data_IF_019971647745
#
_entry.id   IF_019971647745
#
_cell.length_a   1.000
_cell.length_b   1.000
_cell.length_c   1.000
_cell.angle_alpha   90.00
_cell.angle_beta   90.00
_cell.angle_gamma   90.00
#
_symmetry.space_group_name_H-M   'P 1'
#
loop_
_entity.id
_entity.type
_entity.pdbx_description
1 polymer ?
#
# COMPACT_ATOMS: atom_id res chain seq x y z
N UNK A 1 -92.46 12.99 -19.32
CA UNK A 1 -91.57 12.18 -18.43
C UNK A 1 -90.27 12.70 -18.83
N UNK A 2 -89.68 13.80 -18.05
CA UNK A 2 -88.15 14.24 -18.33
C UNK A 2 -87.22 13.57 -17.78
N UNK A 3 -86.26 12.97 -18.70
CA UNK A 3 -84.88 12.52 -17.80
C UNK A 3 -83.96 13.04 -17.89
N UNK A 4 -83.27 13.43 -16.82
CA UNK A 4 -82.30 13.89 -16.50
C UNK A 4 -81.17 13.35 -16.61
N UNK A 5 -80.13 13.17 -17.49
CA UNK A 5 -79.09 12.39 -17.39
C UNK A 5 -78.00 13.33 -16.68
N UNK A 6 -77.44 12.72 -15.49
CA UNK A 6 -76.52 13.57 -15.09
C UNK A 6 -74.90 13.12 -15.52
N UNK A 7 -74.06 13.99 -15.98
CA UNK A 7 -73.26 13.26 -16.61
C UNK A 7 -71.83 13.80 -15.26
N UNK A 8 -71.05 12.75 -15.21
CA UNK A 8 -70.14 12.82 -13.61
C UNK A 8 -69.01 13.30 -14.32
N UNK A 9 -68.20 14.22 -14.52
CA UNK A 9 -66.93 14.79 -14.81
C UNK A 9 -65.82 14.42 -13.45
N UNK A 10 -65.24 13.36 -13.77
CA UNK A 10 -64.02 12.69 -12.96
C UNK A 10 -62.89 13.30 -13.46
N UNK A 11 -62.40 14.15 -12.61
CA UNK A 11 -61.50 15.00 -12.30
C UNK A 11 -59.61 14.09 -11.60
N UNK A 12 -59.00 13.42 -12.81
CA UNK A 12 -58.27 12.65 -12.59
C UNK A 12 -56.95 14.05 -12.41
N UNK A 13 -56.77 14.22 -11.02
CA UNK A 13 -55.81 14.90 -10.66
C UNK A 13 -54.24 13.66 -10.85
N UNK A 14 -53.40 14.15 -11.98
CA UNK A 14 -52.13 13.34 -12.38
C UNK A 14 -51.08 13.52 -11.82
N UNK A 15 -50.92 12.91 -10.58
CA UNK A 15 -49.62 13.20 -9.19
C UNK A 15 -48.25 12.85 -10.15
N UNK A 16 -47.54 13.49 -10.52
CA UNK A 16 -46.53 13.82 -11.51
C UNK A 16 -45.59 13.99 -10.38
N UNK A 17 -45.12 12.53 -9.94
CA UNK A 17 -43.95 12.41 -8.67
C UNK A 17 -42.98 12.60 -9.38
N UNK A 18 -42.15 13.71 -9.43
CA UNK A 18 -40.27 14.28 -9.49
C UNK A 18 -39.78 13.53 -8.65
N UNK A 19 -39.33 12.31 -9.52
CA UNK A 19 -38.25 11.43 -9.15
C UNK A 19 -36.60 12.22 -9.03
N UNK A 20 -37.00 12.77 -8.45
CA UNK A 20 -35.53 13.69 -7.62
C UNK A 20 -34.56 12.26 -7.64
N UNK A 21 -33.74 12.52 -8.83
CA UNK A 21 -32.69 11.72 -9.13
C UNK A 21 -31.34 12.54 -8.26
N UNK A 22 -31.05 11.67 -7.03
CA UNK A 22 -29.84 12.32 -6.24
C UNK A 22 -28.21 12.10 -6.92
N UNK A 23 -28.08 13.34 -7.10
CA UNK A 23 -26.48 12.96 -7.57
C UNK A 23 -25.85 12.08 -6.88
N UNK A 24 -24.69 10.94 -7.36
CA UNK A 24 -24.22 10.52 -6.82
C UNK A 24 -23.46 10.63 -5.90
N UNK A 25 -23.35 10.41 -4.88
CA UNK A 25 -22.18 10.71 -3.76
C UNK A 25 -20.97 11.26 -3.82
N UNK A 26 -20.28 12.52 -3.88
CA UNK A 26 -19.29 12.49 -4.08
C UNK A 26 -17.75 11.44 -3.82
N UNK A 27 -17.14 10.87 -4.73
CA UNK A 27 -15.91 10.05 -4.54
C UNK A 27 -15.12 10.11 -3.39
N UNK A 28 -14.93 9.29 -2.44
CA UNK A 28 -14.14 9.50 -1.04
C UNK A 28 -12.65 10.19 -1.47
N UNK A 29 -12.29 10.82 -0.16
CA UNK A 29 -11.04 11.31 -0.02
C UNK A 29 -10.36 10.72 0.81
N UNK A 30 -8.53 10.80 0.43
CA UNK A 30 -7.64 9.92 1.72
C UNK A 30 -8.26 10.52 2.81
N UNK A 31 -7.95 9.77 3.97
CA UNK A 31 -7.77 10.35 5.54
C UNK A 31 -6.20 10.38 5.53
N UNK A 32 -6.07 10.37 6.88
CA UNK A 32 -5.01 11.13 7.44
C UNK A 32 -4.05 9.62 7.06
N UNK A 33 -4.57 8.49 7.94
CA UNK A 33 -3.79 7.48 7.04
C UNK A 33 -2.88 7.44 5.76
N UNK A 34 -3.89 7.74 4.84
CA UNK A 34 -3.20 7.70 3.59
C UNK A 34 -2.21 7.66 3.69
N UNK A 35 -2.59 9.70 3.70
CA UNK A 35 -1.16 10.41 3.61
C UNK A 35 -0.33 10.33 4.27
N UNK A 36 0.11 9.13 5.80
CA UNK A 36 1.11 8.89 6.16
C UNK A 36 1.89 7.40 5.06
N UNK A 37 1.30 7.25 3.98
CA UNK A 37 1.91 6.85 2.83
C UNK A 37 3.14 7.80 1.66
N UNK A 38 2.67 8.81 1.59
CA UNK A 38 3.15 10.31 1.16
C UNK A 38 4.65 10.28 1.76
N UNK A 39 5.22 9.63 2.95
CA UNK A 39 6.63 9.45 3.11
C UNK A 39 7.38 9.18 2.08
N UNK A 40 7.15 7.74 1.94
CA UNK A 40 7.66 7.14 1.17
C UNK A 40 7.86 7.63 -0.38
N UNK A 41 7.01 8.48 -1.03
CA UNK A 41 6.52 8.92 -1.87
C UNK A 41 8.60 9.68 -2.79
N UNK A 42 8.92 9.11 -3.42
CA UNK A 42 10.04 10.05 -4.32
C UNK A 42 10.78 8.44 -4.75
N UNK A 43 11.87 9.85 -5.30
CA UNK A 43 13.12 8.27 -5.47
C UNK A 43 13.98 8.53 -4.46
N UNK A 44 15.05 6.96 -4.06
CA UNK A 44 15.50 6.97 -2.85
C UNK A 44 17.14 5.81 -3.34
N UNK A 45 18.06 6.29 -2.74
CA UNK A 45 19.21 5.43 -3.65
C UNK A 45 19.16 4.42 -1.68
N UNK A 46 19.48 3.18 -1.92
CA UNK A 46 19.02 2.29 -0.64
C UNK A 46 20.83 1.62 -0.69
N UNK A 47 20.86 1.67 0.08
CA UNK A 47 22.53 1.24 0.65
C UNK A 47 21.98 -0.11 1.58
N UNK A 48 21.96 -1.21 1.14
CA UNK A 48 21.36 -1.98 1.88
C UNK A 48 22.82 -3.57 2.60
N UNK A 49 23.17 -3.75 2.96
CA UNK A 49 23.88 -4.54 4.08
C UNK A 49 22.63 -6.24 4.14
N UNK A 50 23.50 -7.65 3.44
CA UNK A 50 23.12 -8.55 3.31
C UNK A 50 23.73 -9.12 3.99
N UNK A 51 23.02 -9.95 5.09
CA UNK A 51 24.01 -10.57 5.95
C UNK A 51 23.63 -12.34 5.27
N UNK A 52 24.29 -13.43 6.24
CA UNK A 52 24.84 -14.64 5.19
C UNK A 52 23.08 -15.20 5.65
N UNK A 53 22.42 -15.81 4.62
CA UNK A 53 21.09 -16.64 4.47
C UNK A 53 20.60 -17.47 3.50
N UNK A 54 21.45 -18.12 2.74
CA UNK A 54 21.60 -19.36 1.99
C UNK A 54 20.18 -18.58 0.61
N UNK A 55 19.59 -17.27 0.54
CA UNK A 55 19.27 -17.25 -0.51
C UNK A 55 19.49 -15.96 -1.86
N UNK A 56 20.24 -15.60 -1.45
CA UNK A 56 21.09 -14.40 -1.91
C UNK A 56 22.80 -14.39 -1.46
N UNK A 57 23.56 -13.53 -1.96
CA UNK A 57 25.13 -13.58 -1.89
C UNK A 57 24.72 -12.36 -0.68
N UNK A 58 25.81 -12.70 0.22
CA UNK A 58 26.05 -11.96 1.84
C UNK A 58 26.88 -10.34 1.13
N UNK A 59 26.99 -9.64 1.45
CA UNK A 59 27.82 -8.54 1.45
C UNK A 59 26.81 -6.88 1.53
N UNK A 60 27.49 -5.72 0.52
CA UNK A 60 27.13 -4.19 0.50
C UNK A 60 26.34 -4.49 -0.99
N UNK A 61 24.97 -3.50 -0.93
CA UNK A 61 24.33 -3.70 -2.04
C UNK A 61 23.86 -2.19 -2.34
N UNK A 62 23.81 -1.40 -3.65
CA UNK A 62 23.50 -0.31 -3.43
C UNK A 62 21.96 -0.74 -4.74
N UNK A 63 21.02 -0.13 -4.46
CA UNK A 63 20.06 -0.20 -5.37
C UNK A 63 19.53 0.96 -5.61
N UNK A 64 18.07 1.48 -6.21
CA UNK A 64 17.12 2.38 -6.27
C UNK A 64 15.74 1.91 -5.90
N UNK A 65 15.14 2.57 -5.34
CA UNK A 65 13.47 2.54 -4.94
C UNK A 65 12.95 3.67 -5.31
N UNK A 66 11.41 3.28 -6.37
CA UNK A 66 11.05 4.48 -6.55
C UNK A 66 9.65 4.61 -6.36
N UNK A 67 9.38 5.40 -5.89
CA UNK A 67 8.09 5.24 -4.99
C UNK A 67 6.79 6.60 -5.29
N UNK A 68 5.88 6.43 -5.84
CA UNK A 68 4.49 7.09 -6.99
C UNK A 68 3.49 6.93 -5.73
N UNK A 69 2.99 8.34 -5.86
CA UNK A 69 1.55 8.04 -5.28
C UNK A 69 0.51 7.64 -6.54
N UNK A 70 -0.84 6.90 -6.08
CA UNK A 70 -1.09 6.26 -6.98
C UNK A 70 -2.55 7.33 -7.08
N UNK A 71 -3.51 7.01 -8.13
CA UNK A 71 -4.06 7.55 -8.57
C UNK A 71 -5.69 7.99 -7.72
N UNK A 72 -5.79 8.96 -7.13
CA UNK A 72 -6.83 9.07 -6.01
C UNK A 72 -5.87 9.33 -4.56
N UNK A 73 -4.69 9.03 -4.73
CA UNK A 73 -3.85 9.29 -3.63
C UNK A 73 -4.11 7.98 -1.94
N UNK A 74 -5.01 7.33 -2.33
CA UNK A 74 -4.90 5.89 -1.78
C UNK A 74 -3.93 4.84 -1.17
N UNK A 75 -2.99 4.72 -2.54
CA UNK A 75 -2.05 3.91 -2.36
C UNK A 75 -1.18 4.41 -2.79
N UNK A 76 0.31 3.82 -2.74
CA UNK A 76 1.60 4.04 -2.89
C UNK A 76 2.37 2.54 -4.00
N UNK A 77 2.78 3.08 -5.40
CA UNK A 77 3.07 2.05 -5.61
C UNK A 77 4.71 2.15 -5.71
N UNK A 78 5.07 1.12 -5.36
CA UNK A 78 7.10 1.14 -5.33
C UNK A 78 7.18 -0.15 -6.22
N UNK A 79 8.58 0.55 -6.80
CA UNK A 79 9.85 0.11 -8.00
C UNK A 79 10.70 -0.05 -6.77
N UNK A 80 11.58 -1.40 -6.85
CA UNK A 80 12.99 -1.29 -6.49
C UNK A 80 14.07 -2.39 -7.18
N UNK A 81 15.18 -1.80 -7.03
CA UNK A 81 15.98 -2.26 -8.72
C UNK A 81 17.20 -1.73 -8.07
N UNK A 82 17.99 -2.64 -8.83
CA UNK A 82 19.61 -2.20 -8.94
C UNK A 82 20.75 -3.21 -7.78
N UNK A 83 21.51 -3.39 -7.94
CA UNK A 83 22.27 -3.87 -7.14
C UNK A 83 22.13 -5.64 -6.41
N UNK A 84 22.46 -6.13 -5.80
CA UNK A 84 22.42 -7.58 -5.84
C UNK A 84 20.77 -8.05 -5.39
N UNK A 85 19.96 -7.04 -4.89
CA UNK A 85 18.60 -7.75 -4.53
C UNK A 85 17.79 -8.06 -6.12
N UNK A 86 16.81 -9.03 -5.77
CA UNK A 86 16.18 -9.25 -7.34
C UNK A 86 14.93 -8.21 -6.99
N UNK A 87 15.05 -7.01 -8.73
CA UNK A 87 13.48 -6.30 -8.54
C UNK A 87 12.40 -6.83 -8.60
N UNK A 88 11.91 -5.59 -7.83
CA UNK A 88 10.85 -5.93 -6.97
C UNK A 88 9.88 -4.69 -7.71
N UNK A 89 8.49 -4.95 -7.60
CA UNK A 89 7.37 -4.30 -7.71
C UNK A 89 6.44 -4.69 -7.00
N UNK A 90 5.75 -3.37 -6.22
CA UNK A 90 4.30 -3.39 -5.29
C UNK A 90 4.02 -2.57 -4.94
N UNK A 91 2.89 -2.47 -4.19
CA UNK A 91 2.20 -1.45 -3.75
C UNK A 91 2.05 -1.49 -1.96
N UNK A 92 1.58 -0.22 -1.30
CA UNK A 92 1.48 0.13 -0.13
C UNK A 92 -0.24 0.59 -0.32
N UNK A 93 -1.19 0.20 0.75
CA UNK A 93 -2.08 0.97 0.83
C UNK A 93 -2.62 0.64 2.25
N UNK A 94 -4.10 1.51 2.71
CA UNK A 94 -4.16 1.53 3.89
C UNK A 94 -5.85 0.89 3.86
N UNK A 95 -6.16 0.00 4.42
CA UNK A 95 -7.42 -0.55 4.93
C UNK A 95 -8.52 0.03 5.82
N UNK A 96 -8.87 1.10 5.50
CA UNK A 96 -9.93 2.16 6.31
C UNK A 96 -10.81 1.04 7.14
N UNK A 97 -11.21 -0.04 6.64
CA UNK A 97 -11.95 -1.14 7.26
C UNK A 97 -11.16 -2.06 8.66
N UNK A 98 -10.20 -3.01 7.94
CA UNK A 98 -9.63 -3.24 9.23
C UNK A 98 -8.56 -2.54 10.35
N UNK A 99 -8.14 -1.31 9.62
CA UNK A 99 -7.44 -0.29 10.44
C UNK A 99 -6.13 -0.43 10.08
N UNK A 100 -5.55 -1.24 9.38
CA UNK A 100 -3.87 -1.48 8.94
C UNK A 100 -3.67 -1.06 7.73
N UNK A 101 -2.13 -1.10 7.60
CA UNK A 101 -1.48 -0.73 5.87
C UNK A 101 -1.48 -2.27 4.92
N UNK A 102 -1.68 -2.12 4.71
CA UNK A 102 -1.42 -3.64 3.68
C UNK A 102 -0.39 -3.39 2.36
N UNK A 103 0.26 -4.16 2.47
CA UNK A 103 1.48 -4.40 1.12
C UNK A 103 1.27 -5.92 0.19
N UNK A 104 1.74 -5.48 -1.12
CA UNK A 104 1.85 -6.84 -1.81
C UNK A 104 2.64 -6.50 -2.61
N UNK A 105 3.62 -6.97 -3.17
CA UNK A 105 4.84 -7.29 -3.99
C UNK A 105 5.54 -8.54 -4.76
N UNK A 106 6.17 -8.43 -5.99
CA UNK A 106 6.65 -9.45 -6.68
C UNK A 106 7.99 -9.10 -6.97
N UNK A 107 8.72 -10.03 -7.64
CA UNK A 107 10.13 -9.79 -7.61
C UNK A 107 9.79 -10.46 -9.20
N UNK A 108 11.33 -10.11 -9.79
CA UNK A 108 12.33 -10.15 -11.17
C UNK A 108 12.56 -12.22 -11.08
N UNK A 109 12.44 -12.90 -9.71
CA UNK A 109 12.74 -14.38 -9.41
C UNK A 109 11.40 -15.27 -8.77
N UNK A 110 10.88 -14.46 -9.00
CA UNK A 110 8.61 -14.97 -8.73
C UNK A 110 8.92 -15.19 -7.32
N UNK A 111 9.26 -14.41 -6.53
CA UNK A 111 8.94 -14.22 -5.11
C UNK A 111 7.78 -13.29 -5.00
N UNK A 112 6.81 -13.80 -4.30
CA UNK A 112 5.48 -12.87 -3.99
C UNK A 112 5.33 -12.75 -2.51
N UNK A 113 4.96 -11.30 -2.16
CA UNK A 113 5.11 -11.33 -0.53
C UNK A 113 3.91 -10.56 -0.42
N UNK A 114 3.26 -10.81 0.67
CA UNK A 114 1.70 -9.97 1.18
C UNK A 114 2.46 -10.04 2.78
N UNK A 115 1.86 -8.21 3.13
CA UNK A 115 2.10 -8.09 4.33
C UNK A 115 0.86 -7.23 5.24
N UNK A 116 1.02 -7.17 6.33
CA UNK A 116 0.11 -6.03 7.23
C UNK A 116 1.50 -5.17 8.18
N UNK A 117 0.68 -3.77 7.95
CA UNK A 117 1.98 -3.05 8.52
C UNK A 117 1.25 -1.95 9.49
N UNK A 118 2.19 -1.45 10.40
CA UNK A 118 1.53 -0.39 11.61
C UNK A 118 2.41 0.38 11.39
N UNK A 119 1.95 1.68 11.95
CA UNK A 119 3.11 2.60 12.73
C UNK A 119 2.94 3.20 13.96
N UNK A 120 4.24 3.41 14.58
CA UNK A 120 3.87 3.77 16.17
C UNK A 120 4.79 5.28 16.09
N UNK A 121 4.87 6.03 16.07
CA UNK A 121 5.68 7.47 16.07
C UNK A 121 6.19 7.84 14.51
N UNK A 122 7.41 7.19 14.40
CA UNK A 122 8.50 7.24 12.77
C UNK A 122 8.72 6.06 12.57
N UNK A 123 8.29 5.06 13.39
CA UNK A 123 8.45 3.79 12.67
C UNK A 123 7.41 3.00 12.44
N UNK A 124 7.82 2.05 11.35
CA UNK A 124 6.88 1.41 10.66
C UNK A 124 7.22 0.06 10.45
N UNK A 125 6.07 -1.07 11.21
CA UNK A 125 6.54 -2.29 11.43
C UNK A 125 5.52 -3.34 10.63
N UNK A 126 6.20 -3.94 9.19
CA UNK A 126 5.64 -4.79 8.14
C UNK A 126 5.58 -6.38 8.98
N UNK A 127 4.59 -6.88 9.47
CA UNK A 127 4.87 -8.42 9.20
C UNK A 127 4.21 -9.28 7.78
N UNK A 128 4.36 -9.89 7.04
CA UNK A 128 5.17 -10.11 5.72
C UNK A 128 5.30 -11.59 5.63
N UNK A 129 4.42 -12.01 4.86
CA UNK A 129 4.63 -13.36 4.07
C UNK A 129 4.97 -13.44 3.07
N UNK A 130 6.11 -14.22 2.80
CA UNK A 130 7.33 -14.38 1.75
C UNK A 130 6.65 -15.96 0.53
N UNK A 131 6.61 -15.77 -0.27
CA UNK A 131 6.49 -17.09 -1.00
C UNK A 131 7.47 -17.16 -2.07
N UNK A 132 8.33 -18.52 -2.10
CA UNK A 132 8.97 -18.04 -2.98
C UNK A 132 9.43 -19.61 -2.90
N UNK A 133 9.67 -20.36 -4.45
CA UNK A 133 9.79 -21.95 -4.78
C UNK A 133 8.95 -22.80 -4.02
N UNK A 134 7.61 -22.47 -4.12
CA UNK A 134 6.64 -23.47 -3.37
C UNK A 134 6.87 -23.48 -1.51
N UNK A 135 6.98 -22.14 -0.93
CA UNK A 135 7.93 -22.23 0.24
C UNK A 135 7.03 -20.97 0.86
N UNK A 136 6.60 -21.17 2.04
CA UNK A 136 5.76 -20.07 2.70
C UNK A 136 7.33 -19.69 3.97
N UNK A 137 7.12 -18.48 4.28
CA UNK A 137 8.33 -17.87 5.09
C UNK A 137 7.53 -16.31 5.45
N UNK A 138 7.86 -16.25 6.88
CA UNK A 138 6.82 -15.55 7.68
C UNK A 138 8.36 -14.54 7.69
N UNK A 139 8.41 -13.27 7.50
CA UNK A 139 9.33 -11.81 7.89
C UNK A 139 8.62 -10.63 8.68
N UNK A 140 9.62 -10.04 9.29
CA UNK A 140 9.19 -9.01 9.67
C UNK A 140 10.06 -7.57 8.80
N UNK A 141 9.75 -6.84 8.30
CA UNK A 141 10.29 -5.44 8.18
C UNK A 141 10.28 -4.20 8.86
N UNK A 142 10.83 -3.61 9.33
CA UNK A 142 10.74 -2.51 10.15
C UNK A 142 11.71 -1.33 9.47
N UNK A 143 10.40 -0.26 9.51
CA UNK A 143 11.18 0.99 8.64
C UNK A 143 11.24 2.41 9.85
N UNK A 144 12.74 2.73 10.37
CA UNK A 144 12.62 3.88 11.06
C UNK A 144 12.88 4.93 9.98
N UNK A 145 12.12 6.33 10.16
CA UNK A 145 12.20 7.26 9.61
C UNK A 145 13.29 8.22 10.36
N UNK A 146 13.98 8.91 9.84
CA UNK A 146 15.35 9.46 10.12
C UNK A 146 14.53 11.12 10.10
N UNK A 147 14.69 11.26 9.29
CA UNK A 147 14.12 12.95 9.11
C UNK A 147 13.20 12.79 7.42
N UNK A 148 12.84 13.62 7.35
CA UNK A 148 11.90 14.08 5.89
C UNK A 148 12.60 13.21 4.68
N UNK A 149 13.27 12.75 4.41
CA UNK A 149 14.56 12.66 3.32
C UNK A 149 15.25 11.10 4.07
N UNK A 150 14.94 10.61 4.88
CA UNK A 150 15.82 9.64 5.22
C UNK A 150 15.26 8.83 6.16
N UNK A 151 15.48 7.21 5.89
CA UNK A 151 15.02 6.50 6.85
C UNK A 151 16.04 4.63 6.67
N UNK A 152 15.91 4.24 8.22
CA UNK A 152 16.79 2.81 8.42
C UNK A 152 15.41 1.72 8.17
N UNK A 153 16.05 0.64 7.35
CA UNK A 153 15.36 -0.05 7.55
C UNK A 153 15.54 -1.66 7.71
N UNK A 154 14.96 -2.72 8.46
CA UNK A 154 15.33 -4.39 8.59
C UNK A 154 14.69 -4.92 8.26
N UNK A 155 15.01 -6.11 7.49
CA UNK A 155 13.95 -7.27 7.04
C UNK A 155 14.78 -8.60 8.31
N UNK A 156 13.88 -9.25 8.64
CA UNK A 156 14.28 -10.20 9.60
C UNK A 156 13.29 -11.44 9.11
N UNK A 157 13.68 -12.74 9.31
CA UNK A 157 12.93 -14.03 8.63
C UNK A 157 12.75 -14.82 10.05
N UNK A 158 11.58 -15.19 9.98
CA UNK A 158 11.09 -16.26 11.20
C UNK A 158 12.02 -17.21 11.33
N UNK A 159 13.17 -17.49 12.34
CA UNK A 159 13.76 -18.57 12.68
C UNK A 159 13.35 -20.06 13.13
N UNK A 160 11.62 -20.01 13.12
CA UNK A 160 11.12 -21.13 12.96
C UNK A 160 11.11 -21.71 14.42
N UNK A 161 11.49 -21.41 15.50
CA UNK A 161 11.65 -21.34 16.95
C UNK A 161 11.22 -20.17 17.70
N UNK A 162 10.27 -19.13 17.40
CA UNK A 162 9.55 -18.27 17.56
C UNK A 162 10.26 -16.72 17.76
N UNK A 163 12.03 -16.75 16.95
CA UNK A 163 12.04 -15.64 16.78
C UNK A 163 12.53 -15.23 15.77
N UNK A 164 13.75 -14.15 15.25
CA UNK A 164 13.93 -13.60 14.16
C UNK A 164 15.29 -13.66 13.77
N UNK A 165 15.20 -14.01 12.51
CA UNK A 165 17.21 -13.65 12.00
C UNK A 165 17.12 -12.70 10.74
N UNK A 166 17.91 -11.55 11.66
CA UNK A 166 18.17 -10.35 10.36
C UNK A 166 18.57 -10.76 9.12
N UNK A 167 18.32 -10.70 8.01
CA UNK A 167 18.60 -10.71 6.43
C UNK A 167 19.30 -9.54 5.53
N UNK A 168 18.59 -8.41 6.08
CA UNK A 168 18.86 -7.13 5.47
C UNK A 168 19.15 -6.06 6.45
N UNK A 169 19.89 -5.23 6.65
CA UNK A 169 20.25 -4.19 7.03
C UNK A 169 20.16 -2.91 5.50
N UNK A 170 19.30 -1.90 6.13
CA UNK A 170 19.65 -0.73 5.08
C UNK A 170 19.44 0.49 5.65
N UNK A 171 19.84 1.36 4.85
CA UNK A 171 19.93 2.70 4.93
C UNK A 171 18.66 3.58 3.55
N UNK A 172 18.50 4.23 3.49
CA UNK A 172 17.89 4.96 2.18
C UNK A 172 17.93 6.89 2.37
N UNK A 173 18.27 7.06 1.46
CA UNK A 173 17.98 8.48 1.08
C UNK A 173 17.30 9.35 -0.26
N UNK A 174 16.76 10.05 0.65
CA UNK A 174 15.95 10.42 -1.02
C UNK A 174 17.03 11.16 -2.17
N UNK A 175 17.23 10.41 -3.36
CA UNK A 175 17.77 11.63 -4.29
C UNK A 175 17.33 12.83 -4.64
N UNK A 176 17.81 13.78 -4.45
CA UNK A 176 17.51 14.85 -4.70
C UNK A 176 17.26 15.28 -6.67
N UNK A 177 15.97 15.83 -6.64
CA UNK A 177 16.04 15.72 -8.00
C UNK A 177 16.69 16.87 -8.03
N UNK A 178 17.61 16.63 -9.98
CA UNK A 178 18.44 17.57 -10.27
C UNK A 178 17.18 18.74 -10.81
N UNK A 179 17.12 20.08 -10.29
CA UNK A 179 16.36 21.19 -10.16
C UNK A 179 16.47 21.40 -11.99
#
# INVERSE_FOLDING_TARGET
>A
MSSRSSVAVILICGFTSLLLAQAPPAPPKPGPEHKKLEYFVGKWTVEDEIKPNGYVPAGKTVGTETDTLGPGGFYVESRAEGGQLPTRFGFMAYDSHAKVYTSYYASSVGLVGVGTGTVNGNTWTWMVEDKYAGKSVKGRTTITMLSPTQYTSKYEMADGKGGYTTIVEGKAAQSRSAR
#
